data_IF_764179784262
#
_entry.id   IF_764179784262
#
_cell.length_a   1.000
_cell.length_b   1.000
_cell.length_c   1.000
_cell.angle_alpha   90.00
_cell.angle_beta   90.00
_cell.angle_gamma   90.00
#
_symmetry.space_group_name_H-M   'P 1'
#
loop_
_entity.id
_entity.type
_entity.pdbx_description
1 polymer ?
#
# COMPACT_ATOMS: atom_id res chain seq x y z
N UNK A 1 -6.38 14.29 -7.84
CA UNK A 1 -7.15 13.70 -8.31
C UNK A 1 -8.01 12.42 -8.02
N UNK A 2 -8.90 12.66 -7.74
CA UNK A 2 -9.80 11.27 -7.19
C UNK A 2 -11.34 11.20 -8.03
N UNK A 3 -10.57 9.75 -8.83
CA UNK A 3 -11.26 9.17 -9.62
C UNK A 3 -12.45 8.10 -8.74
N UNK A 4 -13.53 7.96 -9.07
CA UNK A 4 -14.39 7.11 -8.58
C UNK A 4 -13.60 5.36 -8.19
N UNK A 5 -14.03 4.71 -7.40
CA UNK A 5 -13.32 3.01 -7.28
C UNK A 5 -13.81 2.68 -9.26
N UNK A 6 -14.98 2.68 -9.69
CA UNK A 6 -15.47 2.25 -10.84
C UNK A 6 -14.35 2.71 -11.88
N UNK A 7 -14.22 4.02 -11.84
CA UNK A 7 -13.95 4.55 -12.97
C UNK A 7 -12.23 4.27 -12.97
N UNK A 8 -11.49 3.72 -12.24
CA UNK A 8 -10.27 3.20 -11.68
C UNK A 8 -10.17 2.17 -11.75
N UNK A 9 -11.07 0.99 -11.24
CA UNK A 9 -10.59 -0.12 -11.35
C UNK A 9 -11.63 -0.43 -11.60
N UNK A 10 -11.71 -1.08 -13.46
CA UNK A 10 -13.00 -1.10 -14.32
C UNK A 10 -13.38 -2.86 -13.82
N UNK A 11 -12.29 -3.47 -13.56
CA UNK A 11 -12.61 -5.48 -13.57
C UNK A 11 -11.70 -5.76 -12.38
N UNK A 12 -12.21 -6.94 -11.85
CA UNK A 12 -11.65 -7.50 -10.56
C UNK A 12 -12.21 -8.93 -10.89
N UNK A 13 -11.15 -9.88 -11.21
CA UNK A 13 -11.11 -11.34 -10.66
C UNK A 13 -10.75 -12.11 -9.66
N UNK A 14 -10.19 -12.87 -8.72
CA UNK A 14 -10.29 -14.04 -8.03
C UNK A 14 -10.74 -14.75 -8.20
N UNK A 15 -9.29 -16.13 -8.19
CA UNK A 15 -9.95 -17.78 -8.61
C UNK A 15 -10.95 -17.86 -9.97
N UNK A 16 -10.41 -17.04 -11.03
CA UNK A 16 -10.90 -16.75 -12.18
C UNK A 16 -12.48 -16.99 -12.03
N UNK A 17 -13.34 -15.61 -11.36
CA UNK A 17 -14.80 -15.46 -10.73
C UNK A 17 -14.72 -14.21 -10.73
N UNK A 18 -15.42 -13.66 -11.78
CA UNK A 18 -15.73 -11.73 -11.79
C UNK A 18 -16.02 -11.81 -10.00
N UNK A 19 -15.35 -10.63 -9.84
CA UNK A 19 -15.64 -10.13 -7.97
C UNK A 19 -16.74 -8.49 -8.60
N UNK A 20 -17.52 -8.23 -7.67
CA UNK A 20 -17.65 -6.89 -7.76
C UNK A 20 -16.97 -5.80 -7.02
N UNK A 21 -16.52 -5.46 -7.77
CA UNK A 21 -15.68 -3.91 -7.57
C UNK A 21 -16.10 -3.18 -6.21
N UNK A 22 -17.14 -2.85 -6.09
CA UNK A 22 -17.78 -2.13 -4.96
C UNK A 22 -17.76 -2.59 -3.52
N UNK A 23 -17.69 -4.03 -4.04
CA UNK A 23 -18.37 -4.80 -2.89
C UNK A 23 -16.55 -5.20 -2.30
N UNK A 24 -15.97 -5.57 -2.96
CA UNK A 24 -14.21 -6.20 -2.66
C UNK A 24 -13.44 -5.34 -2.04
N UNK A 25 -13.28 -4.35 -2.44
CA UNK A 25 -12.62 -2.48 -2.45
C UNK A 25 -12.81 -1.82 -1.32
N UNK A 26 -12.02 -1.37 -0.61
CA UNK A 26 -11.95 -0.85 0.30
C UNK A 26 -11.24 0.51 0.26
N UNK A 27 -12.18 1.59 0.46
CA UNK A 27 -11.54 2.82 0.66
C UNK A 27 -10.49 3.02 1.55
N UNK A 28 -9.26 3.92 2.08
CA UNK A 28 -8.30 4.20 2.73
C UNK A 28 -7.40 5.21 2.13
N UNK A 29 -7.68 6.27 2.89
CA UNK A 29 -6.80 7.51 2.69
C UNK A 29 -5.30 7.54 3.17
N UNK A 30 -4.20 7.64 2.54
CA UNK A 30 -3.22 7.63 3.02
C UNK A 30 -1.98 8.30 2.14
N UNK A 31 -0.32 8.90 2.85
CA UNK A 31 0.07 9.95 2.06
C UNK A 31 0.39 9.44 0.77
N UNK A 32 0.01 8.75 0.29
CA UNK A 32 0.19 8.63 -1.14
C UNK A 32 -1.45 9.07 -2.07
N UNK A 33 -2.24 9.29 -1.04
CA UNK A 33 -3.32 9.98 -1.66
C UNK A 33 -4.71 8.79 -1.55
N UNK A 34 -5.52 8.81 -2.22
CA UNK A 34 -6.49 8.08 -2.04
C UNK A 34 -6.03 6.33 -2.61
N UNK A 35 -6.40 5.59 -1.85
CA UNK A 35 -5.84 4.12 -2.09
C UNK A 35 -7.29 2.97 -1.84
N UNK A 36 -7.17 1.92 -2.55
CA UNK A 36 -7.98 1.07 -2.78
C UNK A 36 -7.83 -0.31 -2.13
N UNK A 37 -7.97 -0.63 -1.00
CA UNK A 37 -7.39 -2.04 -0.59
C UNK A 37 -8.54 -3.20 -1.00
N UNK A 38 -7.60 -4.02 -2.10
CA UNK A 38 -8.60 -5.62 -1.99
C UNK A 38 -8.68 -6.54 -0.72
N UNK A 39 -9.59 -6.93 0.09
CA UNK A 39 -9.56 -7.78 1.26
C UNK A 39 -10.83 -8.79 0.79
N UNK A 40 -10.12 -9.98 1.45
CA UNK A 40 -10.88 -11.77 1.11
C UNK A 40 -10.24 -12.49 1.98
N UNK A 41 -11.58 -13.16 2.57
CA UNK A 41 -11.45 -14.45 2.99
C UNK A 41 -11.58 -15.60 2.08
N UNK A 42 -11.57 -15.41 1.59
CA UNK A 42 -11.43 -16.80 -0.08
C UNK A 42 -9.94 -17.30 0.51
N UNK A 43 -9.93 -18.22 -0.01
CA UNK A 43 -8.47 -19.09 -0.25
C UNK A 43 -8.37 -19.29 -1.76
N UNK A 44 -6.92 -18.83 -1.98
CA UNK A 44 -6.17 -19.23 -3.52
C UNK A 44 -6.58 -20.97 -3.56
N UNK A 45 -7.31 -20.91 -4.83
CA UNK A 45 -7.39 -22.19 -4.85
C UNK A 45 -6.20 -22.89 -5.60
N UNK A 46 -5.57 -22.23 -6.48
CA UNK A 46 -4.45 -22.82 -7.25
C UNK A 46 -3.23 -21.89 -7.41
N UNK A 47 -2.12 -22.17 -7.51
CA UNK A 47 -1.23 -21.28 -7.40
C UNK A 47 -0.86 -20.53 -9.16
N UNK A 48 -0.44 -19.37 -9.31
CA UNK A 48 -0.88 -19.51 -10.61
C UNK A 48 -1.68 -18.02 -10.73
N UNK A 49 -2.02 -17.23 -12.25
CA UNK A 49 -2.49 -16.50 -12.83
C UNK A 49 -4.11 -16.71 -12.71
N UNK A 50 -4.77 -17.92 -12.67
CA UNK A 50 -6.02 -18.37 -13.01
C UNK A 50 -6.50 -18.41 -11.13
N UNK A 51 -5.76 -18.90 -10.31
CA UNK A 51 -5.88 -18.55 -9.08
C UNK A 51 -5.78 -17.52 -8.21
N UNK A 52 -5.16 -16.48 -9.14
CA UNK A 52 -4.60 -14.88 -8.12
C UNK A 52 -5.80 -14.07 -8.53
N UNK A 53 -5.14 -12.71 -8.07
CA UNK A 53 -5.98 -11.61 -8.34
C UNK A 53 -5.64 -11.06 -9.55
N UNK A 54 -6.23 -11.17 -10.32
CA UNK A 54 -6.62 -9.94 -11.80
C UNK A 54 -6.96 -8.82 -11.26
N UNK A 55 -6.56 -7.52 -11.52
CA UNK A 55 -7.41 -6.54 -11.58
C UNK A 55 -6.75 -5.54 -13.11
N UNK A 56 -7.94 -4.66 -13.59
CA UNK A 56 -7.72 -4.08 -14.85
C UNK A 56 -8.43 -2.77 -14.00
N UNK A 57 -7.06 -1.74 -14.64
CA UNK A 57 -7.09 -0.33 -13.99
C UNK A 57 -7.23 0.33 -15.41
N UNK A 58 -7.65 1.91 -15.07
CA UNK A 58 -8.07 2.80 -15.72
C UNK A 58 -6.99 3.84 -15.71
N UNK A 59 -6.33 4.17 -16.30
CA UNK A 59 -5.15 5.28 -15.53
C UNK A 59 -5.11 6.75 -16.26
N UNK A 60 -6.07 7.51 -16.06
CA UNK A 60 -6.51 9.09 -17.03
C UNK A 60 -5.56 9.72 -16.70
N UNK A 61 -4.44 9.62 -17.63
CA UNK A 61 -3.03 10.76 -16.96
C UNK A 61 -3.34 12.09 -17.50
N UNK A 62 -3.77 12.07 -18.02
CA UNK A 62 -4.58 13.75 -18.44
C UNK A 62 -5.45 14.54 -16.91
N UNK A 63 -5.68 13.42 -16.27
CA UNK A 63 -5.91 14.62 -14.71
C UNK A 63 -4.48 14.06 -13.64
N UNK A 64 -3.66 13.87 -13.81
CA UNK A 64 -2.92 13.31 -13.14
C UNK A 64 -2.52 15.32 -12.82
N UNK A 65 -1.98 15.51 -11.43
CA UNK A 65 -1.05 16.91 -11.03
C UNK A 65 -0.09 17.36 -11.91
N UNK A 66 0.23 18.24 -12.47
CA UNK A 66 1.48 18.38 -13.18
C UNK A 66 2.47 18.54 -12.47
N UNK A 67 2.60 18.26 -11.70
CA UNK A 67 3.70 18.25 -10.57
C UNK A 67 4.43 16.79 -10.41
N UNK A 68 3.76 15.80 -11.11
CA UNK A 68 3.82 14.47 -10.54
C UNK A 68 4.66 13.65 -11.56
N UNK A 69 5.52 13.57 -11.13
CA UNK A 69 6.61 12.22 -12.22
C UNK A 69 7.02 11.06 -12.20
N UNK A 70 5.80 11.48 -11.59
CA UNK A 70 5.71 9.12 -11.60
C UNK A 70 3.95 9.01 -12.38
N UNK A 71 4.67 8.07 -13.57
CA UNK A 71 2.80 7.56 -14.16
C UNK A 71 2.83 6.21 -13.83
N UNK A 72 1.48 5.61 -13.33
CA UNK A 72 1.40 4.43 -12.99
C UNK A 72 0.75 4.43 -11.69
N UNK A 73 0.83 2.83 -11.64
CA UNK A 73 -0.15 2.50 -9.85
C UNK A 73 0.93 2.12 -8.94
N UNK A 74 1.05 2.35 -7.75
CA UNK A 74 1.63 1.32 -6.41
C UNK A 74 0.90 0.62 -6.13
N UNK A 75 1.47 -0.52 -6.15
CA UNK A 75 0.69 -1.46 -5.47
C UNK A 75 1.07 -1.99 -4.29
N UNK A 76 0.84 -2.45 -2.89
CA UNK A 76 1.50 -2.52 -1.95
C UNK A 76 0.87 -3.70 -1.34
N UNK A 77 1.63 -5.00 -1.54
CA UNK A 77 1.32 -6.22 -0.56
C UNK A 77 1.69 -6.27 0.84
N UNK A 78 0.42 -6.09 1.53
CA UNK A 78 0.73 -6.56 3.14
C UNK A 78 -0.43 -7.21 3.50
N UNK A 79 0.04 -7.81 5.30
CA UNK A 79 -0.42 -8.98 5.71
C UNK A 79 -1.83 -8.52 6.26
N UNK A 80 -3.43 -9.21 6.18
CA UNK A 80 -4.34 -8.85 6.53
C UNK A 80 -4.28 -8.00 7.84
N UNK A 81 -5.04 -7.46 7.96
CA UNK A 81 -5.09 -6.03 9.17
C UNK A 81 -3.74 -5.36 9.80
N UNK A 82 -2.89 -5.65 8.52
CA UNK A 82 -1.56 -4.02 8.66
C UNK A 82 -2.05 -2.66 7.75
N UNK A 83 -1.97 -2.14 8.38
CA UNK A 83 -1.93 -0.66 7.67
C UNK A 83 -0.65 -1.01 6.40
N UNK A 84 -1.04 -0.06 4.91
CA UNK A 84 -0.37 0.13 4.13
C UNK A 84 0.94 0.27 3.99
N UNK A 85 1.41 1.07 5.23
CA UNK A 85 2.68 1.07 5.37
C UNK A 85 3.37 0.62 6.40
N UNK A 86 3.20 -0.91 6.83
CA UNK A 86 3.71 -1.69 7.67
C UNK A 86 4.35 -2.39 6.57
N UNK A 87 4.17 -2.18 5.84
CA UNK A 87 4.83 -3.55 4.42
C UNK A 87 5.23 -2.91 3.50
N UNK A 88 6.59 -2.89 3.21
CA UNK A 88 7.46 -2.69 1.93
C UNK A 88 8.18 -4.04 1.48
N UNK A 89 7.89 -4.56 0.72
CA UNK A 89 7.88 -3.85 -1.32
C UNK A 89 6.36 -3.21 -1.55
N UNK A 90 6.54 -2.13 -2.28
CA UNK A 90 5.50 -1.72 -3.33
C UNK A 90 6.21 -2.15 -4.71
N UNK A 91 4.90 -2.22 -5.36
CA UNK A 91 5.30 -2.57 -7.25
C UNK A 91 5.06 -1.26 -7.80
N UNK A 92 5.57 -1.15 -8.57
CA UNK A 92 4.94 0.17 -10.13
C UNK A 92 4.75 -0.54 -10.82
N UNK A 93 3.51 -0.52 -11.73
CA UNK A 93 3.15 -1.05 -12.41
C UNK A 93 2.95 0.44 -13.40
N UNK A 94 3.49 -0.02 -15.25
CA UNK A 94 3.00 1.24 -15.75
C UNK A 94 2.12 1.42 -16.47
N UNK A 95 1.58 2.30 -16.80
CA UNK A 95 0.47 1.83 -17.74
C UNK A 95 0.28 1.74 -19.05
N UNK A 96 -0.22 0.97 -19.59
CA UNK A 96 0.07 0.19 -21.13
C UNK A 96 0.71 -0.92 -20.78
N UNK A 97 0.69 -1.53 -19.92
CA UNK A 97 1.60 -2.87 -19.82
C UNK A 97 0.61 -3.97 -18.65
N UNK A 98 0.74 -5.05 -19.07
CA UNK A 98 0.57 -6.61 -17.89
C UNK A 98 1.59 -6.68 -17.05
N UNK A 99 1.25 -6.26 -15.56
CA UNK A 99 2.31 -6.48 -14.84
C UNK A 99 1.76 -7.20 -14.35
N UNK A 100 2.92 -8.54 -14.17
CA UNK A 100 2.43 -9.76 -13.35
C UNK A 100 3.09 -9.59 -12.10
N UNK A 101 3.23 -10.22 -10.93
CA UNK A 101 3.27 -9.54 -9.44
C UNK A 101 3.62 -11.27 -9.19
N UNK A 102 4.01 -11.80 -8.75
CA UNK A 102 4.38 -13.04 -7.98
C UNK A 102 4.84 -13.00 -6.64
N UNK A 103 3.59 -13.49 -5.82
CA UNK A 103 4.10 -13.28 -4.57
C UNK A 103 4.67 -14.18 -3.59
N UNK A 104 5.53 -14.54 -2.94
CA UNK A 104 6.05 -15.54 -1.89
C UNK A 104 5.42 -15.07 -0.27
N UNK A 105 4.87 -15.83 -0.06
CA UNK A 105 4.56 -15.81 1.32
C UNK A 105 5.76 -16.33 2.55
N UNK A 106 6.23 -15.99 3.75
CA UNK A 106 6.92 -16.08 4.64
C UNK A 106 6.72 -16.12 5.84
N UNK A 107 6.83 -16.87 6.50
CA UNK A 107 6.07 -17.03 8.23
C UNK A 107 7.61 -17.01 8.77
N UNK A 108 7.36 -15.85 10.04
CA UNK A 108 8.34 -16.22 10.79
C UNK A 108 8.35 -16.69 12.30
N UNK A 109 8.35 -17.64 13.17
CA UNK A 109 7.92 -17.99 14.99
C UNK A 109 9.88 -17.67 15.14
N UNK A 110 9.74 -16.68 16.00
CA UNK A 110 10.84 -16.79 16.69
C UNK A 110 11.08 -17.02 18.25
N UNK A 111 12.21 -17.33 18.28
CA UNK A 111 11.99 -17.87 19.83
C UNK A 111 12.08 -16.21 20.51
N UNK A 112 11.82 -16.30 21.98
CA UNK A 112 11.09 -14.90 23.00
C UNK A 112 12.40 -14.93 24.11
N UNK A 113 12.92 -15.99 24.36
CA UNK A 113 14.09 -16.23 25.08
C UNK A 113 15.32 -16.22 25.00
N UNK A 114 16.28 -14.86 25.53
CA UNK A 114 17.83 -15.00 26.02
C UNK A 114 18.30 -16.01 25.85
N UNK A 115 19.19 -16.37 25.30
CA UNK A 115 20.38 -15.93 24.44
C UNK A 115 20.07 -15.55 23.39
N UNK A 116 19.43 -16.67 22.89
CA UNK A 116 19.27 -16.97 21.09
C UNK A 116 18.80 -15.85 20.34
N UNK A 117 17.44 -15.28 20.89
CA UNK A 117 16.33 -14.39 20.35
C UNK A 117 16.24 -13.01 21.54
N UNK A 118 15.56 -12.19 20.85
CA UNK A 118 14.38 -11.58 21.23
C UNK A 118 13.79 -11.57 20.52
N UNK A 119 12.51 -11.00 20.92
CA UNK A 119 11.48 -10.56 20.07
C UNK A 119 10.09 -9.83 21.23
N UNK A 120 9.02 -8.97 20.73
CA UNK A 120 8.05 -8.41 21.18
C UNK A 120 6.73 -8.81 20.37
N UNK A 121 5.81 -9.37 21.37
CA UNK A 121 4.62 -9.15 20.64
C UNK A 121 4.34 -10.15 19.14
N UNK A 122 3.25 -10.08 18.61
CA UNK A 122 2.83 -10.47 17.67
C UNK A 122 2.45 -9.55 16.03
N UNK A 123 2.94 -9.65 14.79
CA UNK A 123 2.01 -9.42 13.70
C UNK A 123 0.26 -9.68 13.65
N UNK A 124 -0.71 -8.89 13.44
CA UNK A 124 -0.36 -7.71 13.10
C UNK A 124 -0.58 -6.64 14.07
N UNK A 125 -0.56 -7.17 15.17
CA UNK A 125 -0.80 -6.19 16.46
C UNK A 125 0.50 -5.23 16.71
N UNK A 126 1.68 -6.23 16.59
CA UNK A 126 3.22 -5.09 17.03
C UNK A 126 3.76 -5.64 15.35
N UNK A 127 4.64 -4.51 15.14
CA UNK A 127 5.29 -4.40 14.12
C UNK A 127 6.43 -3.59 14.26
N UNK A 128 7.63 -3.90 13.90
CA UNK A 128 8.56 -2.15 13.88
C UNK A 128 7.84 -1.08 13.52
N UNK A 129 8.02 -1.33 12.44
CA UNK A 129 7.34 0.22 11.38
C UNK A 129 5.81 0.42 12.31
N UNK A 130 5.34 0.10 13.19
CA UNK A 130 3.85 -0.07 13.81
C UNK A 130 4.54 0.93 15.17
N UNK A 131 5.55 0.41 15.96
CA UNK A 131 5.89 0.84 17.08
C UNK A 131 6.42 2.26 16.75
N UNK A 132 6.95 2.51 15.78
CA UNK A 132 7.91 3.30 15.24
C UNK A 132 6.88 4.79 14.75
N UNK A 133 5.99 4.42 13.90
CA UNK A 133 4.57 5.25 14.07
C UNK A 133 4.51 5.54 15.06
N UNK A 134 3.98 4.89 16.20
CA UNK A 134 2.79 5.37 17.40
C UNK A 134 3.57 6.03 17.98
N UNK A 135 4.96 6.05 18.36
CA UNK A 135 6.18 7.20 18.84
C UNK A 135 6.05 8.42 18.44
N UNK A 136 6.26 8.14 16.60
CA UNK A 136 6.39 9.53 16.13
C UNK A 136 5.12 10.21 16.16
N UNK A 137 3.93 9.60 16.38
CA UNK A 137 2.70 10.24 16.25
C UNK A 137 2.63 10.81 17.74
N UNK A 138 2.93 9.88 18.90
CA UNK A 138 2.76 10.70 20.24
C UNK A 138 3.90 12.06 20.58
N UNK A 139 5.11 11.70 20.07
CA UNK A 139 5.92 12.90 20.02
C UNK A 139 5.16 14.23 19.00
N UNK A 140 5.08 13.52 18.06
CA UNK A 140 4.16 14.97 17.35
C UNK A 140 3.17 15.28 18.02
N UNK A 141 2.09 14.56 18.87
CA UNK A 141 0.58 14.75 19.74
C UNK A 141 1.22 15.57 20.74
N UNK A 142 2.13 15.05 21.23
CA UNK A 142 2.50 16.42 22.67
C UNK A 142 3.17 17.42 22.30
N UNK A 143 3.67 17.26 21.23
CA UNK A 143 4.40 18.86 20.84
C UNK A 143 3.35 19.62 20.10
N UNK A 144 2.75 19.58 19.06
CA UNK A 144 1.47 20.30 18.50
C UNK A 144 0.17 19.63 18.72
N UNK A 145 -0.36 18.67 19.08
CA UNK A 145 -1.79 18.84 19.78
C UNK A 145 -2.63 18.27 18.35
N UNK A 146 -1.74 18.16 17.27
CA UNK A 146 -1.71 17.50 16.32
C UNK A 146 -1.39 16.28 15.43
N UNK A 147 -1.70 15.82 14.41
CA UNK A 147 -1.62 14.61 13.42
C UNK A 147 -0.77 14.67 12.05
N UNK A 148 -0.33 14.10 11.67
CA UNK A 148 0.03 14.24 10.25
C UNK A 148 -0.73 13.90 9.46
N UNK A 149 -0.85 14.44 8.20
CA UNK A 149 -1.78 13.86 7.05
C UNK A 149 -1.25 11.76 6.46
N UNK A 150 -0.30 11.43 6.99
CA UNK A 150 -0.67 9.64 7.03
C UNK A 150 -0.49 9.02 8.24
N UNK A 151 -0.71 9.91 9.52
CA UNK A 151 -1.02 9.22 10.65
C UNK A 151 -2.11 8.54 10.92
N UNK A 152 -2.09 7.18 10.21
CA UNK A 152 -3.36 5.93 10.29
C UNK A 152 -3.45 5.32 11.76
N UNK A 153 -2.37 6.20 12.54
CA UNK A 153 -2.18 6.15 14.00
C UNK A 153 -3.12 6.78 14.72
N UNK A 154 -3.89 7.06 15.67
CA UNK A 154 -4.40 7.44 16.79
C UNK A 154 -6.17 7.66 16.91
N UNK A 155 -6.48 8.46 18.11
CA UNK A 155 -7.87 8.39 18.61
C UNK A 155 -8.66 9.01 17.20
N UNK A 156 -9.89 8.59 16.76
CA UNK A 156 -10.96 9.36 16.10
C UNK A 156 -11.17 10.30 16.66
N UNK A 157 -11.11 11.50 15.34
CA UNK A 157 -11.53 12.74 15.96
C UNK A 157 -10.08 13.76 16.15
N UNK A 158 -8.92 13.31 16.42
CA UNK A 158 -7.62 14.30 16.56
C UNK A 158 -7.76 15.22 15.54
N UNK A 159 -7.83 16.65 15.33
CA UNK A 159 -7.44 17.13 14.15
C UNK A 159 -6.39 17.21 13.34
N UNK A 160 -6.15 16.95 12.18
CA UNK A 160 -4.35 17.04 11.37
C UNK A 160 -4.02 18.07 11.45
N UNK A 161 -2.66 18.27 11.56
CA UNK A 161 -1.72 19.28 11.99
C UNK A 161 -2.21 20.31 10.39
N UNK A 162 -2.25 22.03 10.43
CA UNK A 162 -2.49 22.50 9.17
C UNK A 162 -0.94 23.17 9.04
N UNK A 163 -1.47 24.31 8.03
CA UNK A 163 0.13 25.23 7.23
C UNK A 163 0.79 25.91 8.54
N UNK A 164 -0.06 26.23 9.68
CA UNK A 164 0.08 27.30 10.97
C UNK A 164 0.89 26.46 12.16
N UNK A 165 0.79 25.01 11.87
CA UNK A 165 1.90 24.06 12.89
C UNK A 165 3.16 23.69 12.29
N UNK A 166 3.05 24.24 11.29
CA UNK A 166 4.67 24.17 10.14
C UNK A 166 5.76 24.47 11.47
N UNK A 167 6.15 25.25 12.03
CA UNK A 167 7.17 26.09 12.86
C UNK A 167 6.68 24.55 14.35
N UNK A 168 5.78 24.02 14.72
CA UNK A 168 5.54 22.79 16.17
C UNK A 168 6.15 21.44 15.07
N UNK A 169 5.63 21.26 13.92
CA UNK A 169 5.85 20.14 13.35
C UNK A 169 8.01 19.59 13.30
N UNK A 170 8.35 21.16 12.36
CA UNK A 170 9.60 20.99 11.55
C UNK A 170 10.88 22.01 12.05
N UNK A 171 10.51 23.03 12.91
CA UNK A 171 10.87 23.98 13.24
C UNK A 171 11.45 24.93 12.52
N UNK A 172 12.34 25.40 12.90
CA UNK A 172 12.89 26.64 11.73
C UNK A 172 13.95 26.00 11.00
N UNK A 173 13.74 24.41 10.23
CA UNK A 173 15.13 23.35 10.31
C UNK A 173 14.55 22.97 8.91
N UNK A 174 15.92 23.07 8.06
CA UNK A 174 15.34 23.28 6.43
C UNK A 174 14.75 21.42 6.16
N UNK A 175 14.95 21.34 5.14
CA UNK A 175 14.33 19.91 4.93
C UNK A 175 15.16 18.91 4.99
N UNK A 176 16.76 18.78 4.34
CA UNK A 176 17.40 18.44 4.62
C UNK A 176 17.78 17.83 6.41
N UNK A 177 17.11 19.14 7.38
CA UNK A 177 17.82 19.00 8.91
C UNK A 177 16.37 17.94 9.14
N UNK A 178 15.07 18.27 8.66
CA UNK A 178 13.75 17.64 8.87
C UNK A 178 14.55 16.38 8.68
N UNK A 179 14.93 15.95 7.61
CA UNK A 179 15.23 14.10 7.98
C UNK A 179 16.23 13.77 8.39
N UNK A 180 17.45 14.19 8.74
CA UNK A 180 17.74 14.11 10.04
C UNK A 180 17.54 13.73 11.49
N UNK A 181 16.66 15.22 11.39
CA UNK A 181 16.05 15.28 12.79
C UNK A 181 14.93 13.84 13.21
N UNK A 182 14.25 13.72 11.97
CA UNK A 182 13.35 12.67 12.10
C UNK A 182 14.22 10.90 12.85
N UNK A 183 15.20 11.22 11.87
CA UNK A 183 15.97 9.91 12.17
C UNK A 183 16.34 10.11 13.39
N UNK A 184 16.72 10.96 14.10
CA UNK A 184 17.62 11.23 15.81
C UNK A 184 16.05 11.25 16.64
N UNK A 185 14.73 11.12 15.87
CA UNK A 185 13.48 11.01 16.78
C UNK A 185 13.56 9.58 16.93
N UNK A 186 13.37 8.62 15.34
CA UNK A 186 13.20 7.32 15.41
C UNK A 186 14.91 6.48 16.21
N UNK A 187 15.80 6.93 16.88
CA UNK A 187 16.75 6.45 17.78
C UNK A 187 15.67 6.69 18.80
N UNK A 188 15.03 7.70 19.06
CA UNK A 188 14.67 7.65 20.62
C UNK A 188 13.27 6.95 20.69
N UNK A 189 12.63 5.96 19.35
CA UNK A 189 12.24 4.69 19.54
C UNK A 189 12.48 3.61 20.15
N UNK A 190 11.83 3.50 21.36
CA UNK A 190 12.65 1.70 21.66
C UNK A 190 11.87 0.71 20.98
N UNK A 191 11.76 0.52 19.66
CA UNK A 191 11.58 -0.31 18.98
C UNK A 191 12.73 -1.29 18.37
N UNK A 192 13.24 -1.64 18.53
CA UNK A 192 14.50 -2.41 18.00
C UNK A 192 14.35 -4.07 17.84
N UNK A 193 13.07 -4.62 18.95
CA UNK A 193 12.69 -5.51 18.97
C UNK A 193 12.05 -5.91 17.77
N UNK A 194 12.19 -7.18 16.38
CA UNK A 194 11.34 -7.39 15.80
C UNK A 194 10.09 -8.29 16.71
N UNK A 195 8.74 -8.22 15.91
CA UNK A 195 7.84 -9.35 15.97
C UNK A 195 7.89 -10.89 16.23
N UNK A 196 7.37 -11.32 17.13
CA UNK A 196 7.80 -13.28 17.27
C UNK A 196 7.53 -13.56 16.80
N UNK A 197 5.65 -13.47 15.97
CA UNK A 197 5.10 -14.13 15.05
C UNK A 197 4.75 -13.06 14.14
N UNK A 198 5.25 -13.48 12.69
CA UNK A 198 5.03 -12.48 11.68
C UNK A 198 4.99 -13.38 10.20
N UNK A 199 4.02 -12.39 9.46
CA UNK A 199 4.15 -13.32 8.14
C UNK A 199 4.68 -12.03 7.29
N UNK A 200 5.70 -12.40 6.57
CA UNK A 200 6.35 -11.39 5.27
C UNK A 200 5.84 -12.15 3.91
N UNK A 201 5.67 -10.76 3.10
CA UNK A 201 5.65 -11.05 1.73
C UNK A 201 6.61 -10.41 0.72
N UNK A 202 7.23 -11.61 -0.08
CA UNK A 202 8.28 -10.80 -1.40
C UNK A 202 7.74 -11.16 -2.78
N UNK A 203 7.26 -9.53 -3.33
CA UNK A 203 7.17 -9.44 -4.51
C UNK A 203 8.17 -10.03 -5.73
N UNK A 204 7.84 -10.56 -6.71
CA UNK A 204 9.05 -10.58 -8.13
C UNK A 204 7.85 -10.18 -8.85
N UNK A 205 8.54 -9.15 -9.62
CA UNK A 205 7.39 -8.33 -11.16
C UNK A 205 7.63 -8.86 -12.33
N UNK A 206 7.34 -8.92 -13.42
CA UNK A 206 7.92 -9.22 -15.08
C UNK A 206 6.26 -8.26 -15.49
N UNK A 207 7.15 -7.73 -16.80
CA UNK A 207 5.88 -6.59 -17.45
C UNK A 207 5.53 -7.65 -18.79
N UNK A 208 4.70 -7.05 -19.58
CA UNK A 208 4.73 -7.10 -20.90
C UNK A 208 4.16 -5.91 -21.27
N UNK A 209 4.30 -5.76 -22.54
CA UNK A 209 3.72 -4.23 -23.44
C UNK A 209 2.28 -4.64 -23.79
N UNK A 210 1.69 -3.94 -23.53
CA UNK A 210 0.26 -4.32 -24.67
C UNK A 210 0.19 -3.86 -26.13
N UNK A 211 0.05 -4.30 -26.87
CA UNK A 211 -0.06 -4.37 -28.43
C UNK A 211 -1.19 -2.95 -28.18
N UNK A 212 -0.45 -1.93 -29.43
CA UNK A 212 -1.34 -0.55 -29.60
C UNK A 212 -2.68 -1.38 -30.45
N UNK A 213 -2.54 -2.14 -31.03
CA UNK A 213 -4.66 -2.83 -31.45
C UNK A 213 -5.43 -3.27 -30.37
N UNK A 214 -4.58 -4.12 -29.15
CA UNK A 214 -5.24 -4.18 -27.93
C UNK A 214 -5.34 -2.90 -27.47
N UNK A 215 -5.15 -2.00 -27.18
CA UNK A 215 -5.19 -0.75 -26.40
C UNK A 215 -6.06 -0.08 -27.12
N UNK A 216 -6.37 0.11 -28.55
CA UNK A 216 -7.07 0.77 -29.47
C UNK A 216 -8.42 -0.32 -29.32
N UNK A 217 -8.04 -1.48 -28.94
CA UNK A 217 -10.02 -2.00 -28.92
C UNK A 217 -10.14 -2.05 -27.64
N UNK A 218 -9.89 -1.90 -26.30
CA UNK A 218 -10.05 -1.32 -24.82
C UNK A 218 -10.64 -0.31 -25.00
N UNK A 219 -9.90 0.62 -25.68
CA UNK A 219 -10.34 2.16 -25.59
C UNK A 219 -12.03 2.47 -26.76
N UNK A 220 -12.13 1.72 -27.34
CA UNK A 220 -13.36 1.56 -28.07
C UNK A 220 -14.19 1.03 -27.10
N UNK A 221 -14.23 0.36 -26.13
CA UNK A 221 -15.36 0.11 -25.29
C UNK A 221 -16.14 -1.28 -26.29
N UNK A 222 -14.90 -1.90 -27.23
CA UNK A 222 -15.24 -2.85 -28.22
C UNK A 222 -15.06 -4.43 -27.14
N UNK A 223 -16.23 -4.95 -26.13
CA UNK A 223 -15.97 -6.57 -25.91
C UNK A 223 -15.75 -7.53 -26.87
N UNK A 224 -16.15 -7.48 -28.08
CA UNK A 224 -15.81 -8.30 -29.17
C UNK A 224 -14.86 -8.78 -29.80
N UNK A 225 -13.77 -8.13 -29.11
CA UNK A 225 -12.12 -8.48 -29.28
C UNK A 225 -12.04 -9.16 -28.26
N UNK A 226 -12.17 -9.11 -27.06
CA UNK A 226 -11.71 -9.90 -25.58
C UNK A 226 -11.27 -11.19 -25.37
N UNK A 227 -12.35 -11.96 -26.48
CA UNK A 227 -12.51 -13.54 -26.03
C UNK A 227 -12.86 -14.07 -27.12
N UNK A 228 -12.49 -14.00 -27.92
CA UNK A 228 -12.56 -15.02 -29.18
C UNK A 228 -11.99 -16.72 -28.55
N UNK A 229 -12.61 -17.00 -27.52
CA UNK A 229 -12.64 -18.80 -26.87
C UNK A 229 -12.16 -19.34 -28.04
N UNK A 230 -11.35 -19.42 -29.21
CA UNK A 230 -11.28 -20.18 -30.00
C UNK A 230 -9.91 -20.92 -30.11
N UNK A 231 -9.03 -21.48 -28.93
CA UNK A 231 -8.27 -22.30 -29.45
C UNK A 231 -8.37 -23.49 -27.75
#
# INVERSE_FOLDING_TARGET
VTSPLEDFITNTWFNDKRKNVTRVWRESITDFGRCWAFTTNEQVVQPGLHGGLEVWMNLNQDDYESASDLAGVLVFIAQPGTPVDDQIPFVSVNPGKEGFIKLTKRSYKREREAPWARCLGAAPAYSQPRCRAECLYNATRAKCSCKNYGDYIGPAGMPFCSSDDDECLFGNSSFVEQALNVTAEYEKCSCSLPPCEETLYSATTSDLDHSEAFLNAWAADDDTLLFDDDF
#
